data_IF_693100336356
#
_entry.id   IF_693100336356
#
_cell.length_a   1.000
_cell.length_b   1.000
_cell.length_c   1.000
_cell.angle_alpha   90.00
_cell.angle_beta   90.00
_cell.angle_gamma   90.00
#
_symmetry.space_group_name_H-M   'P 1'
#
loop_
_entity.id
_entity.type
_entity.pdbx_description
1 polymer ?
#
# COMPACT_ATOMS: atom_id res chain seq x y z
N UNK A 1 56.15 55.48 25.98
CA UNK A 1 55.47 55.80 27.76
C UNK A 1 54.69 55.10 28.01
N UNK A 2 54.93 53.25 27.89
CA UNK A 2 54.90 52.88 29.56
C UNK A 2 53.19 53.36 29.68
N UNK A 3 52.44 52.36 30.47
CA UNK A 3 52.24 50.76 31.41
C UNK A 3 51.37 49.89 31.00
N UNK A 4 51.79 48.81 30.97
CA UNK A 4 51.67 47.51 32.13
C UNK A 4 50.41 47.64 33.03
N UNK A 5 49.85 46.51 32.99
CA UNK A 5 48.98 45.54 34.10
C UNK A 5 47.67 45.50 33.66
N UNK A 6 47.17 44.26 33.92
CA UNK A 6 47.62 43.23 34.87
C UNK A 6 46.10 42.12 34.90
N UNK A 7 47.04 40.71 34.40
CA UNK A 7 46.37 39.44 34.98
C UNK A 7 45.76 39.12 36.09
N UNK A 8 44.51 38.69 35.43
CA UNK A 8 43.36 38.02 37.05
C UNK A 8 42.98 37.03 35.86
N UNK A 9 43.46 35.47 36.32
CA UNK A 9 42.72 34.31 36.12
C UNK A 9 42.08 34.16 37.07
N UNK A 10 40.60 34.04 36.44
CA UNK A 10 39.46 33.27 37.62
C UNK A 10 39.03 32.21 36.88
N UNK A 11 39.68 30.93 37.32
CA UNK A 11 39.10 29.43 37.11
C UNK A 11 37.65 29.72 37.84
N UNK A 12 36.90 29.39 37.00
CA UNK A 12 34.94 29.19 37.43
C UNK A 12 35.33 27.83 36.90
N UNK A 13 34.85 26.69 37.39
CA UNK A 13 34.77 25.32 37.15
C UNK A 13 33.23 25.39 36.68
N UNK A 14 32.98 24.78 35.72
CA UNK A 14 31.53 24.32 34.99
C UNK A 14 31.22 22.71 35.87
N UNK A 15 30.28 23.02 36.19
CA UNK A 15 29.86 21.50 36.55
C UNK A 15 29.64 20.97 35.22
N UNK A 16 29.99 19.36 34.86
CA UNK A 16 29.71 18.52 33.72
C UNK A 16 28.40 18.00 33.71
N UNK A 17 27.02 19.03 33.37
CA UNK A 17 25.72 18.48 33.07
C UNK A 17 26.07 16.97 32.04
N UNK A 18 25.64 15.73 32.81
CA UNK A 18 25.89 14.78 32.12
C UNK A 18 24.40 14.87 31.28
N UNK A 19 24.21 15.37 30.15
CA UNK A 19 23.04 14.84 29.08
C UNK A 19 22.85 13.46 29.61
N UNK A 20 22.07 12.94 29.78
CA UNK A 20 21.53 11.70 29.43
C UNK A 20 20.67 11.61 28.43
N UNK A 21 21.43 11.12 27.30
CA UNK A 21 20.88 11.05 26.21
C UNK A 21 19.64 9.44 26.05
N UNK A 22 18.59 9.84 26.46
CA UNK A 22 17.74 9.09 26.98
C UNK A 22 17.94 8.34 24.69
N UNK A 23 18.46 7.66 24.65
CA UNK A 23 17.81 6.44 23.55
C UNK A 23 16.56 6.19 23.38
N UNK A 24 15.51 6.87 22.76
CA UNK A 24 14.86 5.84 22.60
C UNK A 24 15.01 4.69 21.60
N UNK A 25 14.79 3.66 22.27
CA UNK A 25 15.21 3.03 21.51
C UNK A 25 14.13 3.23 20.26
N UNK A 26 14.23 3.40 19.00
CA UNK A 26 13.44 3.31 17.89
C UNK A 26 13.00 1.55 17.83
N UNK A 27 12.35 0.61 17.93
CA UNK A 27 11.89 -0.30 17.70
C UNK A 27 11.81 -0.75 16.56
N UNK A 28 12.82 -1.27 15.66
CA UNK A 28 12.49 -1.58 14.29
C UNK A 28 11.47 -2.65 14.13
N UNK A 29 10.29 -2.06 13.19
CA UNK A 29 9.27 -2.64 13.12
C UNK A 29 10.05 -4.55 13.18
N UNK A 30 9.22 -5.44 13.90
CA UNK A 30 9.61 -6.95 13.51
C UNK A 30 8.86 -7.52 12.72
N UNK A 31 10.51 -7.61 11.99
CA UNK A 31 10.00 -8.39 11.02
C UNK A 31 9.45 -9.79 10.67
N UNK A 32 8.87 -10.16 12.06
CA UNK A 32 8.20 -11.86 12.00
C UNK A 32 7.14 -11.30 12.16
N UNK A 33 6.32 -10.34 12.09
CA UNK A 33 4.64 -10.26 12.11
C UNK A 33 4.68 -10.77 10.69
N UNK A 34 4.02 -12.02 10.74
CA UNK A 34 3.12 -11.98 9.14
C UNK A 34 2.37 -11.04 8.52
N UNK A 35 2.80 -10.61 7.30
CA UNK A 35 2.32 -9.08 6.89
C UNK A 35 0.98 -10.15 6.77
N UNK A 36 0.10 -9.37 6.54
CA UNK A 36 -1.60 -9.45 6.04
C UNK A 36 -2.23 -9.67 5.08
N UNK A 37 -1.12 -10.11 3.98
CA UNK A 37 -1.47 -9.06 2.50
C UNK A 37 -0.36 -10.66 2.34
N UNK A 38 -0.99 -11.66 1.84
CA UNK A 38 -0.83 -12.63 0.57
C UNK A 38 0.84 -13.67 1.08
N UNK A 39 1.72 -13.33 1.52
CA UNK A 39 2.88 -13.06 2.08
C UNK A 39 4.11 -12.53 1.60
N UNK A 40 5.24 -12.97 2.27
CA UNK A 40 6.16 -11.69 2.10
C UNK A 40 6.73 -11.49 0.80
N UNK A 41 6.64 -9.98 0.82
CA UNK A 41 6.34 -9.01 -0.91
C UNK A 41 5.34 -9.36 -1.79
N UNK A 42 4.06 -10.03 -1.18
CA UNK A 42 2.85 -10.43 -1.90
C UNK A 42 1.89 -9.54 -1.64
N UNK A 43 1.09 -8.94 -2.78
CA UNK A 43 -0.37 -7.85 -2.49
C UNK A 43 -1.09 -7.98 -2.83
N UNK A 44 -2.44 -8.21 -2.06
CA UNK A 44 -3.63 -8.08 -2.46
C UNK A 44 -4.18 -6.96 -2.73
N UNK A 45 -5.03 -6.96 -3.76
CA UNK A 45 -6.06 -5.67 -4.15
C UNK A 45 -7.22 -6.06 -4.63
N UNK A 46 -8.52 -5.98 -3.94
CA UNK A 46 -9.93 -5.95 -4.49
C UNK A 46 -10.26 -4.38 -5.45
N UNK A 47 -10.68 -4.78 -6.15
CA UNK A 47 -11.01 -3.59 -7.39
C UNK A 47 -12.34 -3.85 -7.83
N UNK A 48 -12.67 -2.61 -7.80
CA UNK A 48 -14.28 -2.56 -7.85
C UNK A 48 -14.24 -1.82 -9.54
N UNK A 49 -14.76 -2.34 -10.62
CA UNK A 49 -15.31 -1.86 -11.71
C UNK A 49 -16.66 -1.39 -11.97
N UNK A 50 -16.87 -0.35 -11.34
CA UNK A 50 -18.28 0.28 -11.67
C UNK A 50 -18.55 0.59 -12.92
N UNK A 51 -19.55 0.13 -13.54
CA UNK A 51 -20.45 0.87 -14.73
C UNK A 51 -20.35 2.32 -14.55
N UNK A 52 -20.72 2.77 -15.18
CA UNK A 52 -21.10 3.89 -15.52
C UNK A 52 -22.14 4.13 -16.06
N UNK A 53 -23.24 4.09 -15.10
CA UNK A 53 -25.05 4.41 -15.75
C UNK A 53 -25.16 5.51 -16.83
N UNK A 54 -24.60 6.03 -17.14
CA UNK A 54 -25.15 7.16 -18.07
C UNK A 54 -24.26 6.67 -19.40
N UNK A 55 -23.54 5.31 -19.56
CA UNK A 55 -23.38 4.65 -20.63
C UNK A 55 -23.87 3.48 -20.76
N UNK A 56 -24.25 2.82 -21.84
CA UNK A 56 -24.69 1.77 -22.63
C UNK A 56 -23.57 0.53 -22.32
N UNK A 57 -23.77 -0.68 -22.42
CA UNK A 57 -22.97 -1.24 -22.27
C UNK A 57 -21.84 -1.44 -23.57
N UNK A 58 -22.40 -1.45 -24.78
CA UNK A 58 -21.74 -1.30 -25.79
C UNK A 58 -20.80 -0.17 -25.82
N UNK A 59 -21.30 0.98 -25.60
CA UNK A 59 -19.87 1.90 -25.68
C UNK A 59 -19.03 1.56 -24.46
N UNK A 60 -19.20 1.37 -23.29
CA UNK A 60 -18.25 0.57 -22.69
C UNK A 60 -17.53 -0.15 -23.03
N UNK A 61 -17.58 -1.74 -23.32
CA UNK A 61 -17.21 -2.29 -24.20
C UNK A 61 -16.56 -1.78 -25.36
N UNK A 62 -16.48 -1.00 -26.25
CA UNK A 62 -16.07 -0.41 -27.24
C UNK A 62 -14.68 0.31 -27.16
N UNK A 63 -15.17 1.28 -25.99
CA UNK A 63 -13.76 1.65 -25.10
C UNK A 63 -13.07 1.02 -24.20
N UNK A 64 -13.42 0.09 -24.08
CA UNK A 64 -12.32 -1.01 -23.20
C UNK A 64 -11.79 -2.06 -24.70
N UNK A 65 -12.14 -2.13 -25.53
CA UNK A 65 -11.63 -2.65 -27.00
C UNK A 65 -10.79 -1.28 -27.21
N UNK A 66 -10.92 -0.75 -27.18
CA UNK A 66 -9.85 0.57 -28.49
C UNK A 66 -8.87 0.88 -27.41
N UNK A 67 -9.11 0.66 -25.90
CA UNK A 67 -7.78 1.02 -25.10
C UNK A 67 -7.01 -0.28 -24.96
N UNK A 68 -7.18 -1.55 -25.04
CA UNK A 68 -6.38 -2.72 -24.93
C UNK A 68 -6.69 -3.15 -23.77
N UNK A 69 -8.10 -3.13 -23.06
CA UNK A 69 -8.04 -3.69 -21.81
C UNK A 69 -8.05 -4.96 -21.80
N UNK A 70 -8.97 -5.65 -22.89
CA UNK A 70 -9.19 -7.15 -23.03
C UNK A 70 -7.82 -8.04 -23.36
N UNK A 71 -6.79 -7.31 -23.56
CA UNK A 71 -5.65 -8.17 -24.15
C UNK A 71 -4.38 -7.57 -22.97
N UNK A 72 -4.58 -6.96 -22.42
CA UNK A 72 -3.60 -5.91 -21.40
C UNK A 72 -3.65 -6.83 -20.07
N UNK A 73 -4.99 -6.78 -19.57
CA UNK A 73 -5.43 -7.05 -18.17
C UNK A 73 -6.12 -8.57 -17.98
N UNK A 74 -5.66 -9.18 -16.94
CA UNK A 74 -4.55 -9.09 -16.24
C UNK A 74 -3.33 -8.92 -16.67
N UNK A 75 -1.95 -7.46 -16.40
CA UNK A 75 -0.57 -8.43 -16.64
C UNK A 75 -0.39 -9.17 -16.36
N UNK A 76 1.13 -9.62 -17.03
CA UNK A 76 1.79 -10.52 -16.42
C UNK A 76 2.25 -10.59 -15.18
N UNK A 77 2.42 -12.12 -14.52
CA UNK A 77 2.64 -12.12 -13.23
C UNK A 77 1.74 -11.56 -12.17
N UNK A 78 0.56 -11.36 -12.56
CA UNK A 78 -0.61 -11.13 -11.84
C UNK A 78 -1.59 -12.04 -12.11
N UNK A 79 -1.64 -12.84 -10.81
CA UNK A 79 -2.54 -13.58 -10.16
C UNK A 79 -4.17 -13.10 -10.05
N UNK A 80 -5.10 -14.07 -10.77
CA UNK A 80 -6.39 -13.35 -10.10
C UNK A 80 -7.31 -14.71 -9.62
N UNK A 81 -7.40 -14.04 -7.93
CA UNK A 81 -7.84 -14.57 -7.29
C UNK A 81 -9.42 -14.77 -7.35
N UNK A 82 -10.08 -13.50 -7.61
CA UNK A 82 -11.65 -14.00 -7.96
C UNK A 82 -11.94 -13.14 -8.88
N UNK A 83 -12.67 -12.80 -9.63
CA UNK A 83 -13.26 -12.20 -10.88
C UNK A 83 -15.13 -12.20 -10.88
N UNK A 84 -16.25 -11.36 -10.60
CA UNK A 84 -17.55 -11.78 -10.38
C UNK A 84 -17.83 -10.37 -10.59
N UNK A 85 -19.39 -10.62 -11.54
CA UNK A 85 -20.30 -9.28 -11.81
C UNK A 85 -21.47 -9.38 -10.14
N UNK A 86 -21.07 -8.19 -9.92
CA UNK A 86 -22.27 -7.49 -8.56
C UNK A 86 -23.47 -7.15 -9.66
N UNK A 87 -24.38 -7.32 -10.11
CA UNK A 87 -25.18 -6.86 -10.69
C UNK A 87 -25.81 -5.57 -9.77
N UNK A 88 -25.89 -4.20 -10.75
CA UNK A 88 -26.58 -2.92 -10.48
C UNK A 88 -25.41 -2.26 -9.99
N UNK A 89 -23.78 -3.02 -10.14
CA UNK A 89 -22.25 -2.18 -9.57
C UNK A 89 -21.69 -2.39 -10.43
N UNK A 90 -21.36 -3.35 -11.17
CA UNK A 90 -20.53 -3.56 -12.36
C UNK A 90 -19.25 -4.79 -11.76
N UNK A 91 -18.18 -5.21 -11.96
CA UNK A 91 -17.79 -5.61 -11.78
C UNK A 91 -16.54 -6.10 -10.53
N UNK A 92 -16.34 -7.19 -10.02
CA UNK A 92 -15.32 -6.54 -8.64
C UNK A 92 -14.35 -7.87 -8.88
N UNK A 93 -12.60 -7.55 -8.83
CA UNK A 93 -11.87 -8.61 -9.07
C UNK A 93 -11.00 -8.39 -7.91
N UNK A 94 -10.48 -9.82 -7.69
CA UNK A 94 -9.42 -9.24 -6.63
C UNK A 94 -7.69 -10.27 -6.90
N UNK A 95 -7.17 -9.16 -7.16
CA UNK A 95 -5.45 -9.49 -7.62
C UNK A 95 -4.57 -9.39 -6.30
N UNK A 96 -3.76 -11.04 -6.41
CA UNK A 96 -2.45 -11.28 -5.85
C UNK A 96 -1.47 -10.67 -6.87
N UNK A 97 -0.19 -9.72 -6.49
CA UNK A 97 0.88 -9.42 -6.83
C UNK A 97 2.13 -9.11 -6.08
N UNK A 98 3.35 -9.39 -6.76
CA UNK A 98 4.64 -8.85 -5.53
C UNK A 98 4.23 -7.36 -5.50
N UNK A 99 4.61 -6.87 -4.53
CA UNK A 99 4.03 -5.48 -3.81
C UNK A 99 4.64 -4.27 -5.01
N UNK A 100 6.02 -4.30 -5.66
CA UNK A 100 6.57 -3.64 -6.63
C UNK A 100 5.47 -3.40 -7.74
N UNK A 101 4.42 -4.13 -7.74
CA UNK A 101 4.00 -4.44 -9.19
C UNK A 101 2.45 -3.64 -9.22
N UNK A 102 2.57 -2.57 -7.95
CA UNK A 102 1.21 -1.98 -7.81
C UNK A 102 1.31 -0.68 -8.39
N UNK A 103 2.04 -0.11 -8.69
CA UNK A 103 2.25 1.40 -9.37
C UNK A 103 2.32 0.61 -11.24
N UNK A 104 2.05 -0.03 -11.48
CA UNK A 104 2.23 -0.76 -12.66
C UNK A 104 0.45 -1.25 -13.00
N UNK A 105 0.18 -1.83 -12.29
CA UNK A 105 -1.40 -2.09 -11.98
C UNK A 105 -1.69 -1.09 -12.02
N UNK A 106 -2.08 -0.19 -11.09
CA UNK A 106 -2.74 0.99 -11.11
C UNK A 106 -2.34 2.21 -12.23
N UNK A 107 -1.72 2.04 -12.91
CA UNK A 107 -1.07 2.73 -14.17
C UNK A 107 -1.67 2.39 -15.64
N UNK A 108 -1.69 1.39 -15.54
CA UNK A 108 -2.74 0.02 -16.64
C UNK A 108 -4.37 0.92 -16.71
N UNK A 109 -4.82 0.52 -15.63
CA UNK A 109 -6.01 0.85 -15.11
C UNK A 109 -6.73 1.68 -15.49
N UNK A 110 -5.52 2.99 -15.09
CA UNK A 110 -5.88 4.47 -15.22
C UNK A 110 -6.15 4.28 -17.07
N UNK A 111 -5.15 3.69 -17.48
CA UNK A 111 -4.55 4.40 -19.20
C UNK A 111 -5.85 3.43 -19.96
N UNK A 112 -6.38 2.09 -18.99
CA UNK A 112 -7.10 1.00 -20.48
C UNK A 112 -8.88 1.23 -19.97
N UNK A 113 -8.76 1.00 -18.25
CA UNK A 113 -10.03 0.97 -17.69
C UNK A 113 -10.90 2.35 -17.72
N UNK A 114 -10.19 3.47 -17.30
CA UNK A 114 -10.80 4.73 -17.49
C UNK A 114 -11.93 4.87 -18.75
N UNK A 115 -12.85 5.96 -18.91
CA UNK A 115 -13.46 6.08 -19.54
C UNK A 115 -14.56 4.87 -20.23
N UNK A 116 -14.61 3.54 -19.70
CA UNK A 116 -15.82 2.89 -19.34
C UNK A 116 -15.70 2.38 -17.96
N UNK A 117 -15.33 2.47 -17.11
CA UNK A 117 -15.24 2.24 -15.52
C UNK A 117 -14.72 3.83 -15.04
N UNK A 118 -15.59 3.11 -13.73
CA UNK A 118 -15.27 3.76 -12.89
C UNK A 118 -14.68 2.80 -11.90
N UNK A 119 -13.23 3.33 -11.20
CA UNK A 119 -12.67 2.30 -10.42
C UNK A 119 -12.76 2.69 -8.56
N UNK A 120 -12.32 1.36 -7.81
CA UNK A 120 -12.17 2.37 -6.62
C UNK A 120 -11.37 0.51 -5.95
N UNK A 121 -10.52 0.93 -5.53
CA UNK A 121 -9.11 0.24 -5.30
C UNK A 121 -9.06 0.01 -3.48
N UNK A 122 -9.18 -1.59 -3.15
CA UNK A 122 -9.26 -1.90 -1.51
C UNK A 122 -8.18 -2.73 -1.57
N UNK A 123 -7.02 -2.59 -0.90
CA UNK A 123 -5.76 -3.20 -0.23
C UNK A 123 -6.83 -4.34 0.56
N UNK A 124 -6.18 -5.58 0.50
CA UNK A 124 -7.28 -7.36 0.81
C UNK A 124 -6.09 -7.74 1.60
N UNK A 125 -6.60 -8.96 2.21
CA UNK A 125 -6.07 -9.98 2.81
C UNK A 125 -6.92 -10.86 3.14
N UNK A 126 -6.44 -12.28 2.99
CA UNK A 126 -7.30 -13.43 3.58
C UNK A 126 -6.91 -13.84 4.65
N UNK A 127 -8.54 -13.59 5.15
CA UNK A 127 -8.76 -13.85 6.56
C UNK A 127 -9.09 -15.29 7.21
N UNK A 128 -9.01 -15.93 5.79
CA UNK A 128 -9.76 -17.65 6.54
C UNK A 128 -8.67 -17.87 7.44
N UNK A 129 -7.27 -17.77 7.28
CA UNK A 129 -6.16 -18.51 7.91
C UNK A 129 -6.23 -18.00 9.76
N UNK A 130 -6.64 -16.57 9.74
CA UNK A 130 -6.49 -15.94 10.50
C UNK A 130 -7.94 -16.44 11.96
N UNK A 131 -9.32 -16.25 10.97
CA UNK A 131 -10.35 -17.16 11.19
C UNK A 131 -10.38 -18.10 12.15
N UNK A 132 -9.84 -19.24 11.49
CA UNK A 132 -9.32 -20.70 12.01
C UNK A 132 -8.63 -20.97 13.33
N UNK A 133 -7.89 -19.79 12.63
CA UNK A 133 -7.11 -19.58 14.30
C UNK A 133 -7.66 -19.23 15.44
N UNK A 134 -8.46 -18.42 15.40
CA UNK A 134 -9.42 -17.52 16.47
C UNK A 134 -10.22 -18.64 16.66
N UNK A 135 -11.11 -19.56 16.13
CA UNK A 135 -11.46 -20.60 16.08
C UNK A 135 -11.29 -21.79 17.36
N UNK A 136 -10.34 -22.10 16.92
CA UNK A 136 -9.22 -23.22 17.53
C UNK A 136 -8.87 -22.62 18.93
N UNK A 137 -8.61 -21.11 19.13
CA UNK A 137 -8.63 -20.67 20.54
C UNK A 137 -10.09 -20.93 21.18
N UNK A 138 -11.04 -20.76 20.94
CA UNK A 138 -12.16 -20.91 21.40
C UNK A 138 -13.01 -21.77 21.53
N UNK A 139 -12.62 -23.10 20.87
CA UNK A 139 -13.50 -24.47 21.08
C UNK A 139 -12.67 -25.11 22.16
#
# INVERSE_FOLDING_TARGET
MITRRKIWQVLSSLPLIAAVASRAAERAPDASAPSPTGGPGMEMLTIFLRHDQAKTLTEINDHLKSTGWYKNFPPEGVEVLSWYVMMGIGQVVTLKFPAERLRDINALIEREAWGGYRTEFYPTYDYRALYEQEQSKNS
#
